data_IF_854826300938
#
_entry.id   IF_854826300938
#
_cell.length_a   1.000
_cell.length_b   1.000
_cell.length_c   1.000
_cell.angle_alpha   90.00
_cell.angle_beta   90.00
_cell.angle_gamma   90.00
#
_symmetry.space_group_name_H-M   'P 1'
#
loop_
_entity.id
_entity.type
_entity.pdbx_description
1 polymer ?
#
# COMPACT_ATOMS: atom_id res chain seq x y z
N UNK A 1 44.10 10.25 10.04
CA UNK A 1 43.82 8.80 10.82
C UNK A 1 42.64 8.73 11.37
N UNK A 2 41.84 10.33 11.60
CA UNK A 2 40.20 10.13 11.74
C UNK A 2 39.68 9.92 11.40
N UNK A 3 39.42 10.15 9.57
CA UNK A 3 39.09 9.82 8.52
C UNK A 3 38.99 8.01 8.09
N UNK A 4 40.05 8.15 8.01
CA UNK A 4 40.15 6.51 7.59
C UNK A 4 39.71 5.24 8.71
N UNK A 5 39.31 6.02 10.26
CA UNK A 5 38.72 4.93 10.72
C UNK A 5 36.93 5.32 11.01
N UNK A 6 36.27 6.31 10.50
CA UNK A 6 35.11 6.42 10.25
C UNK A 6 35.05 5.92 9.04
N UNK A 7 35.79 5.73 8.06
CA UNK A 7 35.32 5.01 6.33
C UNK A 7 35.33 3.39 6.90
N UNK A 8 36.10 2.65 7.77
CA UNK A 8 35.90 1.45 8.25
C UNK A 8 35.06 1.03 8.95
N UNK A 9 34.74 2.01 9.99
CA UNK A 9 33.37 1.84 10.59
C UNK A 9 32.13 1.93 9.76
N UNK A 10 31.87 2.84 9.01
CA UNK A 10 30.62 2.50 7.70
C UNK A 10 30.85 1.44 6.97
N UNK A 11 31.68 1.12 6.31
CA UNK A 11 31.65 -0.17 5.75
C UNK A 11 31.53 -1.34 6.65
N UNK A 12 31.78 -1.09 8.06
CA UNK A 12 31.73 -2.41 8.76
C UNK A 12 29.90 -2.37 8.97
N UNK A 13 29.27 -1.54 9.50
CA UNK A 13 27.95 -1.20 9.54
C UNK A 13 27.38 -1.56 8.11
N UNK A 14 27.16 -0.75 6.81
CA UNK A 14 27.14 -1.49 5.64
C UNK A 14 27.09 -2.97 5.70
N UNK A 15 28.02 -3.79 5.86
CA UNK A 15 28.03 -4.76 6.06
C UNK A 15 27.12 -5.78 6.58
N UNK A 16 27.49 -5.42 7.90
CA UNK A 16 26.28 -5.73 9.47
C UNK A 16 24.73 -5.68 8.79
N UNK A 17 24.37 -4.34 8.29
CA UNK A 17 23.09 -4.14 7.81
C UNK A 17 22.46 -4.81 6.41
N UNK A 18 23.70 -4.97 5.48
CA UNK A 18 23.24 -5.96 4.65
C UNK A 18 22.93 -7.34 4.72
N UNK A 19 23.89 -8.11 5.87
CA UNK A 19 23.47 -9.24 6.32
C UNK A 19 22.40 -9.46 7.18
N UNK A 20 22.30 -8.66 7.53
CA UNK A 20 21.12 -8.43 8.55
C UNK A 20 19.29 -8.36 7.74
N UNK A 21 19.47 -7.45 6.67
CA UNK A 21 18.48 -7.46 5.24
C UNK A 21 18.43 -9.06 4.45
N UNK A 22 19.79 -9.69 4.30
CA UNK A 22 19.64 -10.80 3.70
C UNK A 22 18.70 -11.75 4.37
N UNK A 23 18.90 -11.93 5.76
CA UNK A 23 18.41 -12.86 7.09
C UNK A 23 17.24 -12.61 7.04
N UNK A 24 16.63 -10.99 6.90
CA UNK A 24 15.48 -10.89 7.05
C UNK A 24 14.20 -11.33 5.35
N UNK A 25 15.38 -11.00 4.63
CA UNK A 25 14.56 -11.44 3.21
C UNK A 25 14.25 -13.26 2.76
N UNK A 26 15.44 -13.50 3.66
CA UNK A 26 15.31 -15.18 4.11
C UNK A 26 14.03 -15.78 5.10
N UNK A 27 13.92 -14.96 5.39
CA UNK A 27 12.89 -15.54 6.72
C UNK A 27 11.45 -14.82 6.23
N UNK A 28 11.24 -13.72 5.20
CA UNK A 28 10.29 -13.36 4.70
C UNK A 28 9.85 -14.24 3.06
N UNK A 29 10.97 -15.07 2.84
CA UNK A 29 10.74 -16.33 2.02
C UNK A 29 10.41 -17.55 2.44
N UNK A 30 10.89 -17.41 3.78
CA UNK A 30 10.12 -18.74 4.23
C UNK A 30 8.60 -18.92 4.72
N UNK A 31 8.29 -17.62 5.38
CA UNK A 31 6.85 -17.04 5.54
C UNK A 31 6.05 -17.37 4.96
N UNK A 32 6.35 -16.73 3.46
CA UNK A 32 5.93 -16.65 2.08
C UNK A 32 5.75 -18.12 1.53
N UNK A 33 6.45 -18.78 1.28
CA UNK A 33 6.43 -20.41 0.94
C UNK A 33 5.58 -21.27 1.76
N UNK A 34 5.28 -20.83 2.89
CA UNK A 34 4.46 -21.72 4.05
C UNK A 34 3.14 -21.13 3.31
N UNK A 35 2.87 -19.77 3.46
CA UNK A 35 1.53 -19.23 2.76
C UNK A 35 1.02 -19.59 1.61
N UNK A 36 2.04 -19.89 0.80
CA UNK A 36 1.89 -20.47 -0.96
C UNK A 36 1.44 -22.03 -0.55
N UNK A 37 1.87 -22.55 0.06
CA UNK A 37 1.96 -23.93 0.40
C UNK A 37 0.69 -24.26 1.02
N UNK A 38 0.34 -23.62 2.14
CA UNK A 38 -1.41 -23.65 2.87
C UNK A 38 -2.40 -22.92 1.81
N UNK A 39 -2.40 -21.68 0.43
CA UNK A 39 -3.36 -21.66 -0.11
C UNK A 39 -3.20 -22.13 -1.29
N UNK A 40 -2.46 -23.33 -1.68
CA UNK A 40 -2.70 -24.67 -2.70
C UNK A 40 -3.46 -25.63 -2.15
N UNK A 41 -3.25 -26.00 -0.70
CA UNK A 41 -4.65 -26.67 -0.67
C UNK A 41 -5.91 -26.54 -0.45
N UNK A 42 -6.44 -25.64 -0.47
CA UNK A 42 -7.65 -24.42 -0.87
C UNK A 42 -7.70 -24.73 -2.32
N UNK A 43 -6.44 -23.97 -3.35
CA UNK A 43 -6.46 -24.21 -4.46
C UNK A 43 -6.91 -25.61 -5.29
N UNK A 44 -6.10 -26.51 -4.51
CA UNK A 44 -6.37 -28.44 -5.15
C UNK A 44 -7.96 -28.62 -4.95
N UNK A 45 -8.04 -28.36 -3.38
CA UNK A 45 -9.83 -28.90 -3.45
C UNK A 45 -11.10 -28.38 -4.04
N UNK A 46 -10.51 -27.45 -5.14
CA UNK A 46 -11.41 -26.51 -6.19
C UNK A 46 -10.70 -26.85 -7.71
N UNK A 47 -9.82 -27.83 -7.76
CA UNK A 47 -9.51 -28.07 -8.79
C UNK A 47 -9.83 -29.74 -8.99
N UNK A 48 -10.87 -29.76 -9.83
CA UNK A 48 -11.77 -30.93 -10.20
C UNK A 48 -10.75 -32.19 -10.54
N UNK A 49 -9.26 -31.73 -11.59
CA UNK A 49 -8.57 -33.42 -11.52
C UNK A 49 -7.30 -33.60 -10.60
N UNK A 50 -7.60 -32.83 -9.43
CA UNK A 50 -7.16 -33.15 -8.24
C UNK A 50 -7.30 -34.63 -7.32
N UNK A 51 -6.67 -34.84 -6.84
CA UNK A 51 -7.25 -36.04 -5.68
C UNK A 51 -7.87 -35.43 -4.39
N UNK A 52 -7.51 -34.82 -3.88
CA UNK A 52 -7.93 -33.21 -3.11
C UNK A 52 -9.70 -32.82 -2.83
N UNK A 53 -9.76 -32.86 -4.34
CA UNK A 53 -11.26 -32.02 -4.82
C UNK A 53 -12.25 -32.32 -3.97
N UNK A 54 -12.53 -31.49 -3.24
CA UNK A 54 -13.80 -30.75 -2.39
C UNK A 54 -14.61 -29.47 -2.78
N UNK A 55 -15.32 -28.99 -4.00
CA UNK A 55 -16.00 -28.49 -4.01
C UNK A 55 -16.43 -27.54 -3.01
N UNK A 56 -17.66 -28.24 -2.07
CA UNK A 56 -18.43 -28.03 -1.61
C UNK A 56 -17.17 -27.48 0.19
N UNK A 57 -16.00 -27.54 0.92
CA UNK A 57 -15.14 -26.76 1.35
C UNK A 57 -14.77 -25.35 0.75
N UNK A 58 -14.31 -25.88 -0.44
CA UNK A 58 -13.92 -24.79 -0.99
C UNK A 58 -14.62 -23.10 -1.25
N UNK A 59 -16.12 -23.95 -1.68
CA UNK A 59 -17.05 -23.00 -1.76
C UNK A 59 -17.41 -22.33 -0.71
N UNK A 60 -17.79 -23.31 0.84
CA UNK A 60 -18.06 -22.84 2.16
C UNK A 60 -16.59 -22.01 2.70
N UNK A 61 -15.60 -22.12 2.43
CA UNK A 61 -14.36 -21.08 2.83
C UNK A 61 -14.21 -19.32 2.20
N UNK A 62 -14.90 -19.66 0.61
CA UNK A 62 -15.15 -18.03 -0.20
C UNK A 62 -16.26 -17.75 0.50
N UNK A 63 -17.30 -18.17 1.15
CA UNK A 63 -18.46 -17.81 1.28
C UNK A 63 -18.18 -17.31 2.88
N UNK A 64 -17.51 -17.87 3.71
CA UNK A 64 -17.15 -17.65 5.06
C UNK A 64 -16.26 -16.57 5.14
N UNK A 65 -15.21 -16.48 4.04
CA UNK A 65 -14.68 -15.14 3.59
C UNK A 65 -15.22 -13.95 3.32
N UNK A 66 -16.47 -13.82 2.49
CA UNK A 66 -16.86 -12.94 2.22
C UNK A 66 -18.39 -12.30 2.91
N UNK A 67 -18.82 -13.24 3.79
CA UNK A 67 -19.57 -13.12 5.35
C UNK A 67 -18.89 -12.45 5.84
N UNK A 68 -17.95 -12.57 6.34
CA UNK A 68 -16.86 -12.03 7.49
C UNK A 68 -16.41 -10.22 6.71
N UNK A 69 -15.90 -10.17 5.25
CA UNK A 69 -15.73 -9.13 4.84
C UNK A 69 -16.73 -7.63 5.26
N UNK A 70 -17.63 -8.77 4.73
CA UNK A 70 -19.16 -7.63 4.83
C UNK A 70 -19.44 -7.24 5.88
N UNK A 71 -19.96 -8.51 7.09
CA UNK A 71 -20.21 -8.04 7.89
C UNK A 71 -19.38 -7.14 8.65
N UNK A 72 -17.84 -6.99 8.77
CA UNK A 72 -17.29 -5.65 9.42
C UNK A 72 -16.89 -4.91 8.71
N UNK A 73 -17.39 -4.69 7.25
CA UNK A 73 -17.54 -3.14 6.32
C UNK A 73 -18.81 -2.97 7.20
N UNK A 74 -19.77 -3.46 7.39
CA UNK A 74 -21.00 -2.65 8.00
C UNK A 74 -20.74 -2.57 9.29
N UNK A 75 -19.90 -3.10 10.02
CA UNK A 75 -19.79 -2.70 11.53
C UNK A 75 -19.21 -1.33 11.45
N UNK A 76 -17.96 -1.21 10.43
CA UNK A 76 -17.05 0.05 10.33
C UNK A 76 -17.91 1.35 10.33
N UNK A 77 -18.87 0.86 9.09
CA UNK A 77 -19.79 2.00 8.61
C UNK A 77 -20.63 2.52 9.71
N UNK A 78 -21.37 1.52 10.73
CA UNK A 78 -21.96 1.76 11.73
C UNK A 78 -21.60 2.80 12.56
N UNK A 79 -19.84 2.52 13.04
CA UNK A 79 -19.01 3.75 13.70
C UNK A 79 -19.04 4.76 13.33
N UNK A 80 -19.35 5.46 11.84
CA UNK A 80 -19.23 6.61 11.06
C UNK A 80 -17.65 5.97 10.40
N UNK A 81 -17.02 4.86 10.38
CA UNK A 81 -15.89 5.25 9.00
C UNK A 81 -16.45 4.98 7.59
N UNK A 82 -15.28 5.74 6.77
CA UNK A 82 -15.84 5.36 5.34
C UNK A 82 -15.10 4.13 5.09
N UNK A 83 -15.56 3.44 4.13
CA UNK A 83 -15.00 1.96 3.49
C UNK A 83 -14.67 2.78 2.19
N UNK A 84 -13.42 2.77 1.66
CA UNK A 84 -13.00 3.66 0.58
C UNK A 84 -12.36 2.59 -0.37
N UNK A 85 -12.04 1.70 -0.11
CA UNK A 85 -11.51 0.68 -0.78
C UNK A 85 -12.01 -0.59 -0.16
N UNK A 86 -12.53 -2.04 -0.94
CA UNK A 86 -12.46 -3.14 -0.53
C UNK A 86 -12.03 -4.45 -1.34
N UNK A 87 -10.71 -5.16 -0.88
CA UNK A 87 -10.65 -6.35 -1.82
C UNK A 87 -11.02 -7.88 -0.99
N UNK A 88 -10.78 -8.81 -0.89
CA UNK A 88 -11.21 -9.98 -0.70
C UNK A 88 -10.96 -10.22 0.81
N UNK A 89 -9.55 -9.54 1.39
CA UNK A 89 -8.71 -9.89 2.43
C UNK A 89 -8.64 -8.24 3.78
N UNK A 90 -8.95 -7.37 2.85
CA UNK A 90 -8.72 -5.98 3.29
C UNK A 90 -9.70 -5.07 2.61
N UNK A 91 -9.69 -3.76 3.93
CA UNK A 91 -10.76 -3.22 3.84
C UNK A 91 -9.32 -1.46 4.05
N UNK A 92 -9.08 -0.47 3.48
CA UNK A 92 -8.78 0.69 3.54
C UNK A 92 -9.88 1.67 3.58
N UNK A 93 -9.86 2.45 5.07
CA UNK A 93 -11.08 3.17 5.50
C UNK A 93 -10.46 4.61 5.56
N UNK A 94 -11.85 5.23 5.91
CA UNK A 94 -11.26 6.74 5.59
C UNK A 94 -12.05 7.07 7.41
N UNK A 95 -10.90 7.56 8.49
CA UNK A 95 -11.41 7.91 9.59
C UNK A 95 -12.67 9.22 9.58
N UNK A 96 -13.34 9.15 10.89
CA UNK A 96 -14.53 10.63 10.50
C UNK A 96 -13.82 11.55 10.53
N UNK A 97 -14.49 12.63 9.95
CA UNK A 97 -13.70 14.19 10.11
C UNK A 97 -13.59 14.76 11.51
N UNK A 98 -14.30 14.52 12.18
CA UNK A 98 -14.58 14.92 13.61
C UNK A 98 -12.84 14.67 14.34
N UNK A 99 -11.95 13.59 13.64
CA UNK A 99 -10.63 12.95 14.13
C UNK A 99 -9.66 14.06 13.62
N UNK A 100 -9.98 14.74 12.45
CA UNK A 100 -8.88 15.96 12.31
C UNK A 100 -9.41 17.24 12.62
N UNK A 101 -10.45 17.66 13.36
CA UNK A 101 -10.82 19.06 13.49
C UNK A 101 -9.72 19.59 14.21
N UNK A 102 -8.64 19.59 14.87
CA UNK A 102 -8.25 19.90 15.55
C UNK A 102 -6.44 20.23 14.52
N UNK A 103 -6.26 19.28 13.67
CA UNK A 103 -5.67 19.07 12.87
C UNK A 103 -5.97 20.28 11.76
N UNK A 104 -7.10 20.47 11.51
CA UNK A 104 -7.82 21.17 10.47
C UNK A 104 -7.45 22.84 10.88
N UNK A 105 -7.87 22.79 11.87
CA UNK A 105 -7.82 24.24 12.39
C UNK A 105 -6.66 24.76 12.77
N UNK A 106 -5.38 24.32 13.71
CA UNK A 106 -4.08 24.10 13.35
C UNK A 106 -3.35 24.44 12.06
N UNK A 107 -4.14 24.16 10.83
CA UNK A 107 -3.35 24.56 9.49
C UNK A 107 -4.42 25.77 9.08
N UNK A 108 -5.12 25.82 9.09
CA UNK A 108 -5.97 27.31 8.62
C UNK A 108 -5.85 28.62 9.64
N UNK A 109 -5.53 28.63 10.94
CA UNK A 109 -5.26 29.34 11.43
C UNK A 109 -3.71 30.28 10.26
N UNK A 110 -4.13 31.48 10.67
CA UNK A 110 -2.95 32.30 9.95
C UNK A 110 -1.91 32.58 9.79
N UNK A 111 -1.25 31.85 10.88
CA UNK A 111 0.20 31.18 11.08
C UNK A 111 0.42 30.00 11.24
N UNK A 112 -0.36 28.79 10.44
CA UNK A 112 -0.51 27.59 10.73
C UNK A 112 0.18 27.00 10.38
N UNK A 113 0.30 25.19 10.58
CA UNK A 113 1.06 24.50 10.95
C UNK A 113 1.46 24.41 8.86
N UNK A 114 2.47 23.83 8.78
CA UNK A 114 3.16 23.25 7.52
C UNK A 114 2.53 22.46 6.93
N UNK A 115 2.14 22.68 5.33
CA UNK A 115 1.34 21.11 4.79
C UNK A 115 1.73 20.06 5.19
N UNK A 116 3.46 19.66 5.41
CA UNK A 116 3.66 18.72 5.44
C UNK A 116 3.70 18.05 7.08
N UNK A 117 3.64 19.00 8.05
CA UNK A 117 3.29 18.79 9.43
C UNK A 117 1.86 18.68 10.27
N UNK A 118 0.99 19.29 9.09
CA UNK A 118 -0.80 19.24 8.68
C UNK A 118 -0.79 17.21 8.10
N UNK A 119 -0.42 16.73 7.11
CA UNK A 119 -0.43 15.69 7.02
C UNK A 119 0.23 14.72 7.75
N UNK A 120 1.40 14.76 8.07
CA UNK A 120 1.85 13.84 9.22
C UNK A 120 1.13 14.15 10.62
N UNK A 121 0.32 14.74 10.67
CA UNK A 121 -0.69 15.10 12.12
C UNK A 121 -1.43 14.01 11.65
N UNK A 122 -2.40 14.40 10.54
CA UNK A 122 -3.67 13.34 9.85
C UNK A 122 -3.12 11.85 9.97
N UNK A 123 -2.04 11.45 9.66
CA UNK A 123 -1.57 10.36 9.37
C UNK A 123 -1.86 9.58 10.84
N UNK A 124 -0.51 10.22 11.92
CA UNK A 124 -0.56 10.02 13.33
C UNK A 124 -1.75 9.65 13.92
N UNK A 125 -2.81 10.42 13.66
CA UNK A 125 -4.56 10.09 14.17
C UNK A 125 -5.22 9.29 13.38
N UNK A 126 -4.51 9.17 12.10
CA UNK A 126 -5.42 7.99 11.26
C UNK A 126 -4.62 6.75 12.12
N UNK A 127 -3.57 6.37 12.39
CA UNK A 127 -2.67 5.13 12.73
C UNK A 127 -3.60 4.68 14.10
N UNK A 128 -3.48 5.84 15.21
CA UNK A 128 -3.96 5.69 16.75
C UNK A 128 -5.41 4.93 16.18
N UNK A 129 -6.50 6.20 15.70
CA UNK A 129 -7.66 5.68 15.60
C UNK A 129 -7.95 4.06 15.27
N UNK A 130 -7.08 3.66 13.97
CA UNK A 130 -7.46 2.34 13.49
C UNK A 130 -7.10 1.53 14.50
N UNK A 131 -6.05 1.72 15.30
CA UNK A 131 -4.97 0.78 15.88
C UNK A 131 -6.41 0.50 16.82
N UNK A 132 -7.10 1.48 17.96
CA UNK A 132 -8.27 0.97 18.28
C UNK A 132 -9.11 0.41 18.02
N UNK A 133 -9.95 0.55 16.80
CA UNK A 133 -10.85 0.38 15.74
C UNK A 133 -10.38 -1.14 15.86
N UNK A 134 -9.03 -1.32 15.00
CA UNK A 134 -8.69 -2.79 14.68
C UNK A 134 -8.67 -3.83 16.09
N UNK A 135 -8.90 -3.62 18.00
CA UNK A 135 -9.01 -4.43 18.53
C UNK A 135 -10.52 -4.19 18.65
N UNK A 136 -11.40 -3.58 18.88
CA UNK A 136 -13.37 -3.36 18.72
C UNK A 136 -13.33 -4.62 17.46
N UNK A 137 -13.02 -4.32 16.23
CA UNK A 137 -13.01 -5.29 14.94
C UNK A 137 -12.56 -6.90 15.50
N UNK A 138 -11.72 -6.68 16.37
CA UNK A 138 -11.10 -8.32 16.76
C UNK A 138 -12.03 -8.90 17.99
N UNK A 139 -12.41 -7.94 18.49
CA UNK A 139 -13.42 -8.41 20.01
C UNK A 139 -14.65 -9.15 19.63
N UNK A 140 -15.28 -8.37 18.21
CA UNK A 140 -16.82 -8.57 17.64
C UNK A 140 -16.22 -9.96 16.80
N UNK A 141 -15.48 -10.11 15.75
CA UNK A 141 -14.91 -11.18 15.28
C UNK A 141 -14.62 -12.64 16.42
N UNK A 142 -14.46 -12.37 17.44
CA UNK A 142 -14.15 -13.17 18.64
C UNK A 142 -15.34 -13.62 19.06
N UNK A 143 -16.44 -12.65 19.17
CA UNK A 143 -17.79 -12.84 19.66
C UNK A 143 -18.63 -13.89 18.69
N UNK A 144 -18.34 -13.43 17.00
CA UNK A 144 -19.26 -13.89 16.27
C UNK A 144 -18.79 -15.42 15.56
N UNK A 145 -17.21 -15.72 15.84
CA UNK A 145 -16.74 -16.88 15.21
C UNK A 145 -16.92 -17.56 16.33
N UNK A 146 -16.92 -17.36 17.54
CA UNK A 146 -16.46 -18.29 19.02
C UNK A 146 -14.90 -18.80 18.65
N UNK A 147 -14.44 -18.20 18.21
CA UNK A 147 -12.55 -18.68 18.08
C UNK A 147 -11.92 -17.35 18.01
N UNK A 148 -10.40 -16.84 18.72
CA UNK A 148 -9.77 -15.79 18.13
C UNK A 148 -8.74 -16.08 16.67
N UNK A 149 -9.34 -17.03 15.66
CA UNK A 149 -8.16 -17.43 14.57
C UNK A 149 -8.28 -16.45 13.81
N UNK A 150 -9.67 -15.88 13.77
CA UNK A 150 -9.94 -14.80 12.41
C UNK A 150 -9.77 -13.75 13.31
N UNK A 151 -8.88 -12.64 12.58
CA UNK A 151 -8.58 -11.42 13.09
C UNK A 151 -7.97 -10.23 12.28
N UNK A 152 -8.24 -9.24 11.99
CA UNK A 152 -7.84 -7.84 11.39
C UNK A 152 -6.89 -7.90 11.62
N UNK A 153 -5.40 -7.36 10.91
CA UNK A 153 -4.33 -6.85 11.13
C UNK A 153 -4.43 -5.31 10.63
N UNK A 154 -3.46 -4.17 11.50
CA UNK A 154 -3.58 -2.98 10.91
C UNK A 154 -1.94 -2.98 9.99
N UNK A 155 -2.32 -2.92 9.04
CA UNK A 155 -1.06 -2.87 7.76
C UNK A 155 -0.27 -1.68 7.75
N UNK A 156 -1.48 -0.82 7.10
CA UNK A 156 -0.41 0.43 7.20
C UNK A 156 -1.45 1.65 6.93
N UNK A 157 -1.01 3.23 7.07
CA UNK A 157 -2.00 4.16 6.91
C UNK A 157 -1.29 4.41 4.78
N UNK A 158 -2.36 4.48 4.24
CA UNK A 158 -2.29 4.81 2.58
C UNK A 158 -2.08 6.25 2.39
N UNK A 159 -1.58 7.03 2.30
CA UNK A 159 -1.32 8.49 1.98
C UNK A 159 -0.56 9.59 1.76
N UNK A 160 -0.63 9.97 0.56
CA UNK A 160 -1.28 10.17 -0.41
C UNK A 160 -1.49 9.11 -1.09
N UNK A 161 -3.14 9.27 -1.92
CA UNK A 161 -3.52 7.43 -2.65
C UNK A 161 -4.00 7.63 -3.92
N UNK A 162 -3.63 7.62 -4.85
CA UNK A 162 -4.75 7.33 -5.81
C UNK A 162 -5.15 6.07 -6.73
N UNK A 163 -6.48 5.81 -6.42
CA UNK A 163 -7.19 5.17 -7.07
C UNK A 163 -7.52 4.85 -8.23
N UNK A 164 -7.25 4.32 -9.66
CA UNK A 164 -6.69 4.23 -10.83
C UNK A 164 -8.01 2.84 -11.29
N UNK A 165 -8.00 2.31 -10.53
CA UNK A 165 -9.18 0.84 -10.65
C UNK A 165 -9.05 -0.27 -9.98
N UNK A 166 -10.19 -0.99 -10.26
CA UNK A 166 -9.95 -2.31 -9.40
C UNK A 166 -8.50 -2.96 -9.22
N UNK A 167 -8.19 -3.15 -7.96
CA UNK A 167 -6.69 -3.63 -7.51
C UNK A 167 -5.56 -2.76 -8.33
N UNK A 168 -6.08 -1.42 -9.32
CA UNK A 168 -4.82 -0.56 -9.40
C UNK A 168 -5.27 0.96 -8.77
N UNK A 169 -3.95 0.45 -7.71
CA UNK A 169 -3.66 2.34 -7.04
C UNK A 169 -1.94 2.17 -6.49
N UNK A 170 -1.68 3.32 -6.54
CA UNK A 170 -0.60 4.07 -6.32
C UNK A 170 -0.74 5.23 -4.77
N UNK A 171 0.65 4.82 -4.42
CA UNK A 171 0.36 6.53 -3.07
C UNK A 171 1.46 5.71 -1.70
N UNK A 172 1.85 6.80 -0.69
CA UNK A 172 2.38 6.67 -0.24
C UNK A 172 2.20 5.59 1.17
N UNK A 173 2.74 4.88 1.49
CA UNK A 173 2.27 3.70 2.63
C UNK A 173 3.15 4.35 3.83
N UNK A 174 2.60 4.32 5.16
CA UNK A 174 2.62 4.45 6.10
C UNK A 174 2.53 3.67 7.59
N UNK A 175 3.81 2.91 8.04
CA UNK A 175 3.85 1.82 8.77
C UNK A 175 3.72 1.83 10.30
N UNK A 176 4.75 2.65 10.73
CA UNK A 176 5.16 3.15 12.27
C UNK A 176 5.22 4.79 12.24
N UNK A 177 5.89 5.43 11.65
CA UNK A 177 5.73 6.69 11.30
C UNK A 177 5.00 7.37 9.98
N UNK A 178 5.12 8.90 10.05
CA UNK A 178 4.48 9.83 8.84
C UNK A 178 6.03 9.53 8.26
N UNK A 179 6.63 9.30 6.65
CA UNK A 179 7.49 9.67 5.88
C UNK A 179 7.01 9.40 4.42
N UNK A 180 6.61 10.92 4.15
CA UNK A 180 6.35 11.29 2.58
C UNK A 180 7.49 10.99 1.52
N UNK A 181 8.90 10.47 2.24
CA UNK A 181 10.27 10.06 1.16
C UNK A 181 9.97 8.52 1.00
N UNK A 182 9.36 7.95 1.68
CA UNK A 182 9.13 6.60 1.58
C UNK A 182 8.99 6.05 0.47
N UNK A 183 9.40 4.94 -0.45
CA UNK A 183 9.21 4.17 -1.42
C UNK A 183 7.90 4.15 -1.89
N UNK A 184 7.24 4.03 -2.60
CA UNK A 184 5.84 4.16 -3.12
C UNK A 184 5.42 2.68 -3.66
N UNK A 185 4.00 2.64 -2.74
CA UNK A 185 3.65 2.20 -2.85
C UNK A 185 2.61 1.94 -4.11
N UNK A 186 2.46 0.70 -5.11
CA UNK A 186 1.88 0.47 -6.56
C UNK A 186 1.52 -0.70 -6.41
N UNK A 187 -0.03 -1.11 -6.74
CA UNK A 187 -0.93 -2.26 -6.85
C UNK A 187 -1.30 -2.00 -8.43
N UNK A 188 -0.79 -2.82 -9.10
CA UNK A 188 -1.30 -3.31 -10.46
C UNK A 188 -0.87 -2.45 -11.56
N UNK A 189 -0.47 -1.02 -10.94
CA UNK A 189 -0.60 0.18 -11.93
C UNK A 189 0.47 -0.50 -13.32
N UNK A 190 0.33 0.01 -14.35
CA UNK A 190 0.55 -0.49 -15.92
C UNK A 190 2.13 -0.68 -15.35
N UNK A 191 2.91 0.40 -15.18
CA UNK A 191 4.32 0.90 -14.86
C UNK A 191 4.80 -1.02 -14.31
N UNK A 192 4.51 -1.27 -13.33
CA UNK A 192 5.00 -2.50 -12.67
C UNK A 192 4.59 -3.27 -13.34
N UNK A 193 3.92 -3.98 -14.48
CA UNK A 193 3.64 -4.86 -15.54
C UNK A 193 5.12 -5.03 -16.09
N UNK A 194 5.17 -6.75 -16.51
CA UNK A 194 6.36 -7.15 -17.43
C UNK A 194 5.50 -6.93 -18.59
N UNK A 195 6.22 -6.32 -19.91
CA UNK A 195 6.67 -5.83 -21.39
C UNK A 195 5.99 -4.53 -21.38
N UNK A 196 6.44 -3.42 -20.46
CA UNK A 196 6.04 -2.33 -21.04
C UNK A 196 7.50 -1.61 -21.29
N UNK A 197 7.78 -0.62 -22.49
CA UNK A 197 8.76 0.18 -22.86
C UNK A 197 9.18 0.63 -21.56
N UNK A 198 10.45 0.94 -21.84
CA UNK A 198 11.23 1.70 -20.62
C UNK A 198 10.89 3.32 -21.08
N UNK A 199 10.35 3.74 -21.98
CA UNK A 199 10.15 5.05 -22.18
C UNK A 199 8.86 5.18 -21.53
N UNK A 200 7.62 3.89 -21.68
CA UNK A 200 6.40 4.16 -21.02
C UNK A 200 6.82 4.21 -19.17
N UNK A 201 7.64 3.55 -18.51
CA UNK A 201 7.91 3.26 -17.53
C UNK A 201 8.40 4.55 -17.27
N UNK A 202 9.26 5.18 -17.96
CA UNK A 202 9.60 6.74 -17.11
C UNK A 202 8.92 7.70 -16.66
N UNK A 203 8.05 8.04 -18.13
CA UNK A 203 7.20 9.01 -18.23
C UNK A 203 6.05 8.32 -17.14
N UNK A 204 5.53 7.41 -16.73
CA UNK A 204 4.61 6.89 -15.97
C UNK A 204 5.08 7.05 -13.79
N UNK A 205 6.38 6.93 -14.55
CA UNK A 205 7.07 6.72 -13.22
C UNK A 205 6.86 8.80 -12.81
N UNK A 206 7.49 9.68 -13.92
CA UNK A 206 7.23 10.82 -13.36
C UNK A 206 5.66 11.58 -13.03
N UNK A 207 4.90 11.28 -13.57
CA UNK A 207 3.51 11.57 -13.58
C UNK A 207 3.12 11.26 -11.87
N UNK A 208 3.44 9.98 -11.34
CA UNK A 208 3.68 9.28 -10.39
C UNK A 208 4.27 10.29 -9.51
N UNK A 209 5.27 10.03 -9.17
CA UNK A 209 6.25 10.41 -8.34
C UNK A 209 6.06 12.26 -7.94
N UNK A 210 5.43 13.39 -9.14
CA UNK A 210 5.47 14.40 -8.85
C UNK A 210 3.76 14.54 -7.81
N UNK A 211 2.55 13.60 -8.89
CA UNK A 211 1.45 13.89 -7.88
C UNK A 211 1.21 13.05 -6.58
N UNK A 212 2.64 12.89 -6.13
CA UNK A 212 2.76 11.93 -4.99
C UNK A 212 3.67 12.92 -3.93
N UNK A 213 4.54 14.43 -4.59
CA UNK A 213 4.79 15.14 -3.69
C UNK A 213 4.00 15.95 -2.55
N UNK A 214 4.47 16.28 -1.28
CA UNK A 214 4.04 17.23 -0.26
C UNK A 214 3.73 18.42 -1.19
N UNK A 215 4.56 19.16 -1.88
CA UNK A 215 4.82 20.29 -1.93
C UNK A 215 3.90 20.84 -3.66
N UNK A 216 3.62 19.54 -4.12
CA UNK A 216 2.41 19.84 -5.21
C UNK A 216 1.28 20.53 -5.52
N UNK A 217 1.00 21.04 -5.95
CA UNK A 217 -0.18 21.78 -6.25
C UNK A 217 -1.24 21.86 -7.54
N UNK A 218 -0.47 21.42 -8.42
CA UNK A 218 -1.02 20.58 -9.54
C UNK A 218 -1.92 19.80 -8.84
N UNK A 219 -3.18 19.27 -10.01
CA UNK A 219 -4.11 18.71 -10.48
C UNK A 219 -3.62 17.47 -10.75
N UNK A 220 -3.74 16.18 -11.36
CA UNK A 220 -3.12 14.71 -11.66
C UNK A 220 -3.39 15.15 -13.33
N UNK A 221 -4.28 15.74 -13.61
CA UNK A 221 -4.39 16.28 -15.08
C UNK A 221 -3.28 17.35 -15.53
N UNK A 222 -3.14 18.22 -15.08
CA UNK A 222 -2.11 19.13 -15.03
C UNK A 222 -0.56 18.34 -14.79
N UNK A 223 -0.49 17.58 -14.13
CA UNK A 223 1.06 16.82 -14.30
C UNK A 223 1.15 16.27 -15.31
N UNK A 224 -0.20 15.15 -15.89
CA UNK A 224 -0.31 14.78 -16.92
C UNK A 224 0.33 15.82 -18.33
N UNK A 225 -0.56 16.83 -18.00
CA UNK A 225 -0.46 17.61 -19.34
C UNK A 225 1.41 18.12 -19.95
N UNK A 226 1.53 18.43 -17.93
CA UNK A 226 3.05 19.11 -18.16
C UNK A 226 4.22 18.00 -18.90
N UNK A 227 4.07 16.81 -18.12
CA UNK A 227 4.72 15.73 -18.83
C UNK A 227 4.92 15.43 -19.81
N UNK A 228 3.86 15.25 -20.45
CA UNK A 228 3.32 15.50 -22.16
C UNK A 228 4.25 16.41 -23.09
N UNK A 229 3.69 17.62 -22.32
CA UNK A 229 4.58 18.93 -23.19
C UNK A 229 5.47 18.64 -23.32
N UNK A 230 6.67 18.55 -21.90
CA UNK A 230 8.25 17.77 -22.04
C UNK A 230 8.16 16.94 -23.09
N UNK A 231 7.89 16.28 -23.05
CA UNK A 231 8.63 14.64 -24.18
C UNK A 231 7.98 15.37 -25.79
N UNK A 232 6.77 16.11 -25.54
CA UNK A 232 6.94 16.64 -27.44
C UNK A 232 7.85 17.59 -27.45
N UNK A 233 8.45 18.67 -26.60
CA UNK A 233 9.06 18.85 -26.60
C UNK A 233 10.81 18.62 -27.02
N UNK A 234 11.16 17.80 -25.99
CA UNK A 234 12.08 16.62 -26.56
C UNK A 234 11.75 15.59 -27.44
N UNK A 235 10.82 15.33 -28.01
CA UNK A 235 10.98 14.18 -28.94
C UNK A 235 12.04 13.59 -30.13
N UNK A 236 12.49 15.21 -30.41
CA UNK A 236 14.35 14.78 -31.30
C UNK A 236 15.16 14.05 -30.32
N UNK A 237 15.20 13.91 -29.05
CA UNK A 237 15.97 12.98 -28.28
C UNK A 237 15.63 11.92 -27.65
N UNK A 238 14.30 11.31 -28.05
CA UNK A 238 13.62 10.30 -27.66
C UNK A 238 14.29 8.87 -28.57
N UNK A 239 15.33 7.97 -27.38
CA UNK A 239 15.72 6.50 -27.86
C UNK A 239 14.49 6.41 -28.77
N UNK A 240 14.58 5.83 -29.80
CA UNK A 240 13.36 4.59 -30.03
C UNK A 240 13.07 3.78 -29.79
N UNK A 241 14.77 3.08 -29.70
CA UNK A 241 15.17 1.71 -28.75
C UNK A 241 14.00 1.32 -27.61
N UNK A 242 14.00 2.92 -27.21
CA UNK A 242 13.55 2.58 -25.31
C UNK A 242 11.69 2.40 -25.38
N UNK A 243 10.89 2.67 -26.70
CA UNK A 243 9.56 2.43 -27.01
C UNK A 243 9.44 1.04 -27.74
N UNK A 244 10.16 -0.33 -28.02
CA UNK A 244 9.96 -1.31 -28.10
C UNK A 244 9.72 -2.11 -26.66
N UNK A 245 8.23 -2.96 -26.66
CA UNK A 245 7.93 -3.58 -25.94
C UNK A 245 9.08 -4.76 -25.84
N UNK A 246 9.69 -5.04 -24.76
CA UNK A 246 10.36 -6.56 -24.39
C UNK A 246 8.96 -7.52 -24.54
N UNK A 247 9.36 -8.60 -25.48
CA UNK A 247 8.89 -9.57 -25.23
C UNK A 247 8.65 -10.17 -24.03
N UNK A 248 7.68 -10.64 -23.82
CA UNK A 248 7.86 -11.63 -21.98
C UNK A 248 6.76 -12.66 -22.19
#
# INVERSE_FOLDING_TARGET
>A
LAEARGENVTDALKSEYSSVSFIDACLDAKSLALKVYMNTFYGEARNSGSPFFLRALAGEVTSAGQRNIKLIADLIRRKGFGVKYRDTDSLYLVCPEECFQKCDEAYDNGNGISKEEYWSRMVNISMEVIERLRNEVNDFLRNDNGSSYLKMAYEEVLFPVVFTGKKKYYGISHRREPNFNNKLFIRRVEIVKRGQSKHFREVDKKVIDESMKVDNSHTLYQIVKDVLKEIINDILQIDLTGMVKTAV
#
